data_IF_090646689406
#
_entry.id   IF_090646689406
#
_cell.length_a   1.000
_cell.length_b   1.000
_cell.length_c   1.000
_cell.angle_alpha   90.00
_cell.angle_beta   90.00
_cell.angle_gamma   90.00
#
_symmetry.space_group_name_H-M   'P 1'
#
loop_
_entity.id
_entity.type
_entity.pdbx_description
1 polymer ?
#
# COMPACT_ATOMS: atom_id res chain seq x y z
N UNK A 1 -0.09 7.10 -4.69
CA UNK A 1 0.50 7.96 -4.36
C UNK A 1 1.39 8.97 -4.75
N UNK A 2 1.58 8.88 -6.20
CA UNK A 2 2.67 9.36 -6.96
C UNK A 2 2.21 11.15 -7.29
N UNK A 3 2.75 12.00 -6.60
CA UNK A 3 2.88 13.70 -6.79
C UNK A 3 2.52 13.73 -8.40
N UNK A 4 1.66 14.68 -8.94
CA UNK A 4 1.38 14.84 -10.18
C UNK A 4 0.82 13.47 -11.37
N UNK A 5 0.71 12.42 -10.54
CA UNK A 5 -0.03 11.29 -11.49
C UNK A 5 -1.19 11.68 -11.64
N UNK A 6 -2.07 11.67 -12.99
CA UNK A 6 -3.33 11.88 -12.90
C UNK A 6 -4.91 11.49 -12.37
N UNK A 7 -4.45 10.26 -11.82
CA UNK A 7 -4.92 9.65 -10.49
C UNK A 7 -3.87 9.24 -9.69
N UNK A 8 -3.78 10.36 -8.79
CA UNK A 8 -3.18 10.68 -7.72
C UNK A 8 -4.77 10.15 -6.65
N UNK A 9 -4.00 9.56 -5.55
CA UNK A 9 -5.49 9.11 -4.90
C UNK A 9 -5.82 8.09 -5.35
N UNK A 10 -6.20 7.51 -6.39
CA UNK A 10 -6.90 6.30 -6.42
C UNK A 10 -6.07 5.14 -6.38
N UNK A 11 -6.98 3.77 -5.95
CA UNK A 11 -6.53 2.54 -5.68
C UNK A 11 -7.30 1.80 -6.79
N UNK A 12 -6.51 0.80 -6.74
CA UNK A 12 -7.01 -0.59 -7.43
C UNK A 12 -6.73 -1.84 -6.55
N UNK A 13 -7.72 -3.15 -6.42
CA UNK A 13 -7.81 -3.81 -6.02
C UNK A 13 -7.57 -5.47 -6.36
N UNK A 14 -7.18 -6.22 -5.78
CA UNK A 14 -6.83 -7.56 -7.10
C UNK A 14 -6.85 -8.59 -5.54
N UNK A 15 -7.54 -9.51 -5.59
CA UNK A 15 -7.69 -10.76 -5.03
C UNK A 15 -6.44 -11.69 -5.23
N UNK A 16 -5.64 -12.10 -4.64
CA UNK A 16 -4.24 -13.04 -5.02
C UNK A 16 -4.68 -14.48 -4.19
N UNK A 17 -5.31 -15.63 -5.22
CA UNK A 17 -4.67 -17.21 -4.30
C UNK A 17 -4.56 -17.52 -4.72
N UNK A 18 -4.03 -19.12 -4.06
CA UNK A 18 -3.50 -20.55 -4.71
C UNK A 18 -4.32 -20.88 -5.72
N UNK A 19 -5.77 -20.25 -6.00
CA UNK A 19 -6.16 -20.78 -7.34
C UNK A 19 -6.13 -20.13 -8.40
N UNK A 20 -5.87 -19.04 -8.04
CA UNK A 20 -5.79 -17.93 -9.54
C UNK A 20 -4.35 -17.64 -9.95
N UNK A 21 -3.71 -17.93 -9.22
CA UNK A 21 -2.31 -17.82 -9.19
C UNK A 21 -1.76 -16.40 -9.62
N UNK A 22 -2.46 -15.45 -9.72
CA UNK A 22 -2.22 -14.43 -10.19
C UNK A 22 -0.94 -13.40 -9.51
N UNK A 23 -0.13 -12.55 -10.02
CA UNK A 23 0.82 -12.09 -9.52
C UNK A 23 0.89 -10.51 -10.17
N UNK A 24 1.30 -10.08 -8.91
CA UNK A 24 0.96 -8.39 -9.11
C UNK A 24 2.13 -8.06 -8.97
N UNK A 25 2.93 -7.03 -10.34
CA UNK A 25 3.83 -6.44 -10.12
C UNK A 25 3.18 -4.54 -10.07
N UNK A 26 4.13 -4.04 -9.03
CA UNK A 26 3.85 -2.95 -8.06
C UNK A 26 4.96 -2.15 -8.84
N UNK A 27 4.83 -0.83 -9.71
CA UNK A 27 5.75 0.14 -10.14
C UNK A 27 6.16 0.83 -9.21
N UNK A 28 7.65 1.68 -9.14
CA UNK A 28 8.13 2.14 -7.75
C UNK A 28 7.19 3.42 -8.02
N UNK A 29 7.07 4.05 -6.57
CA UNK A 29 6.40 4.96 -5.91
C UNK A 29 4.91 4.69 -6.35
N UNK A 30 4.68 3.30 -6.03
CA UNK A 30 3.23 3.05 -5.92
C UNK A 30 3.13 3.12 -4.27
N UNK A 31 2.21 2.95 -3.66
CA UNK A 31 1.74 2.72 -2.14
C UNK A 31 1.62 0.78 -2.41
N UNK A 32 1.86 0.32 -1.60
CA UNK A 32 1.36 -1.61 -1.62
C UNK A 32 0.49 -1.57 -0.30
N UNK A 33 -0.55 -2.16 -0.03
CA UNK A 33 -1.12 -2.77 1.18
C UNK A 33 -1.82 -4.15 0.58
N UNK A 34 -1.67 -5.21 1.41
CA UNK A 34 -2.26 -6.16 1.31
C UNK A 34 -3.57 -6.79 2.84
N UNK A 35 -4.84 -7.73 2.25
CA UNK A 35 -5.03 -7.86 3.39
C UNK A 35 -5.37 -9.36 3.09
N UNK A 36 -5.04 -10.53 4.30
CA UNK A 36 -5.28 -11.75 4.89
C UNK A 36 -6.54 -11.80 4.95
N UNK A 37 -7.17 -12.78 3.57
CA UNK A 37 -9.03 -12.81 3.85
C UNK A 37 -8.80 -14.42 4.47
N UNK A 38 -7.94 -15.08 4.58
CA UNK A 38 -8.05 -16.37 4.75
C UNK A 38 -7.42 -16.60 6.04
N UNK A 39 -6.98 -18.14 6.53
CA UNK A 39 -6.90 -18.23 8.15
C UNK A 39 -5.11 -18.19 7.87
N UNK A 40 -4.85 -18.92 7.13
CA UNK A 40 -3.09 -19.08 6.71
C UNK A 40 -2.98 -18.06 5.03
N UNK A 41 -2.14 -17.44 5.09
CA UNK A 41 -1.36 -17.19 3.67
C UNK A 41 0.20 -17.04 3.76
N UNK A 42 0.48 -17.95 2.75
CA UNK A 42 1.76 -17.58 1.98
C UNK A 42 2.29 -16.08 0.83
N UNK A 43 2.50 -15.38 1.65
CA UNK A 43 2.52 -14.15 0.30
C UNK A 43 4.39 -13.87 0.25
N UNK A 44 4.85 -13.94 -1.39
CA UNK A 44 5.98 -14.00 -1.31
C UNK A 44 6.31 -13.00 -2.37
N UNK A 45 7.38 -11.96 -1.87
CA UNK A 45 7.62 -10.99 -2.53
C UNK A 45 8.95 -11.28 -3.71
N UNK A 46 9.17 -10.98 -4.80
CA UNK A 46 10.67 -10.09 -5.17
C UNK A 46 10.85 -8.90 -5.38
N UNK A 47 11.88 -8.57 -4.93
CA UNK A 47 12.16 -7.21 -4.49
C UNK A 47 13.13 -6.38 -5.67
N UNK A 48 12.97 -5.36 -5.99
CA UNK A 48 14.05 -4.61 -7.06
C UNK A 48 15.05 -4.42 -6.18
N UNK A 49 15.22 -4.01 -4.96
CA UNK A 49 16.18 -3.50 -4.07
C UNK A 49 16.18 -4.21 -3.22
N UNK A 50 17.03 -4.40 -1.97
CA UNK A 50 16.94 -4.54 -0.90
C UNK A 50 16.12 -3.39 0.08
N UNK A 51 15.79 -4.11 1.29
CA UNK A 51 14.94 -3.51 2.51
C UNK A 51 15.87 -2.43 3.02
N UNK A 52 15.46 -1.38 2.94
CA UNK A 52 16.31 0.03 4.29
C UNK A 52 15.07 0.18 4.95
N UNK A 53 14.97 0.40 6.42
CA UNK A 53 14.18 0.77 7.00
C UNK A 53 13.54 2.25 6.91
N UNK A 54 14.39 3.15 6.75
CA UNK A 54 14.80 4.82 5.94
C UNK A 54 13.69 4.75 5.06
N UNK A 55 13.34 3.65 4.13
CA UNK A 55 12.49 4.00 3.10
C UNK A 55 11.57 3.46 3.37
N UNK A 56 11.04 2.90 4.69
CA UNK A 56 10.05 2.41 5.49
C UNK A 56 8.97 3.46 5.58
N UNK A 57 8.04 4.39 4.67
CA UNK A 57 7.28 4.79 4.81
C UNK A 57 5.72 4.41 4.10
N UNK A 58 4.66 5.00 4.67
CA UNK A 58 3.48 4.71 4.70
C UNK A 58 2.06 5.51 4.66
N UNK A 59 1.11 5.10 4.44
CA UNK A 59 -0.15 6.11 4.26
C UNK A 59 -0.87 5.56 5.26
N UNK A 60 -1.79 5.38 6.52
CA UNK A 60 -2.75 4.66 6.88
C UNK A 60 -3.55 4.02 6.25
N UNK A 61 -4.16 3.03 6.45
CA UNK A 61 -5.02 1.81 5.61
C UNK A 61 -6.25 2.15 4.97
N UNK A 62 -6.60 3.18 6.53
CA UNK A 62 -8.26 3.62 6.34
C UNK A 62 -8.62 5.20 6.15
N UNK A 63 -7.32 5.60 5.02
CA UNK A 63 -7.32 7.39 5.05
C UNK A 63 -8.77 7.26 3.95
N UNK A 64 -9.81 8.72 4.68
CA UNK A 64 -10.61 8.92 3.80
C UNK A 64 -10.76 9.74 2.43
N UNK A 65 -9.16 9.91 1.94
CA UNK A 65 -9.17 10.21 1.09
C UNK A 65 -8.95 9.42 -0.18
N UNK A 66 -8.46 8.01 0.27
CA UNK A 66 -8.21 7.15 -0.53
C UNK A 66 -9.41 6.09 -0.56
N UNK A 67 -10.16 5.74 0.39
CA UNK A 67 -10.92 5.23 0.85
C UNK A 67 -10.76 3.82 0.11
N UNK A 68 -9.84 3.23 0.86
CA UNK A 68 -9.88 1.57 0.07
C UNK A 68 -11.34 0.68 0.34
N UNK A 69 -11.50 0.10 -0.40
CA UNK A 69 -12.55 -0.76 0.34
C UNK A 69 -12.21 -2.29 0.43
N UNK A 70 -12.07 -2.37 2.01
CA UNK A 70 -11.03 -3.53 2.43
C UNK A 70 -12.51 -4.54 2.81
N UNK A 71 -11.79 -5.59 2.59
CA UNK A 71 -12.72 -7.15 2.64
C UNK A 71 -12.95 -7.33 3.82
N UNK A 72 -12.36 -6.50 5.35
CA UNK A 72 -12.70 -6.73 6.63
C UNK A 72 -13.00 -5.52 7.85
N UNK A 73 -13.73 -5.80 8.45
CA UNK A 73 -14.31 -5.05 9.63
C UNK A 73 -12.93 -5.40 10.71
N UNK A 74 -12.18 -4.63 10.77
CA UNK A 74 -11.31 -4.55 11.78
C UNK A 74 -9.93 -5.41 11.80
N UNK A 75 -9.30 -5.26 11.01
CA UNK A 75 -7.56 -5.86 10.96
C UNK A 75 -6.75 -5.57 11.79
N UNK A 76 -6.15 -6.42 12.01
CA UNK A 76 -4.78 -6.67 12.71
C UNK A 76 -3.98 -6.22 12.03
N UNK A 77 -3.16 -5.31 13.11
CA UNK A 77 -2.16 -4.29 12.35
C UNK A 77 -0.69 -4.16 12.77
N UNK A 78 0.10 -3.35 12.76
CA UNK A 78 1.11 -3.54 13.40
C UNK A 78 0.84 -1.99 14.26
N UNK A 79 1.63 -1.70 15.30
CA UNK A 79 2.14 -0.34 15.56
C UNK A 79 2.32 0.78 14.81
N UNK A 80 3.22 0.66 14.11
CA UNK A 80 3.76 1.09 12.94
C UNK A 80 2.52 1.62 11.71
N UNK A 81 1.85 0.15 11.38
CA UNK A 81 0.42 1.03 10.70
C UNK A 81 -0.50 1.10 11.33
N UNK A 82 -1.15 1.28 12.56
CA UNK A 82 -1.85 1.71 13.15
C UNK A 82 -1.24 3.35 13.19
N UNK A 83 -0.50 3.98 13.22
CA UNK A 83 0.55 5.26 13.36
C UNK A 83 0.75 5.84 12.06
N UNK A 84 0.71 5.73 10.79
CA UNK A 84 0.83 5.83 9.90
C UNK A 84 -0.03 7.50 9.40
N UNK A 85 0.71 8.44 8.76
CA UNK A 85 0.35 9.69 8.39
C UNK A 85 -1.19 9.21 7.40
N UNK A 86 -2.08 10.46 7.53
CA UNK A 86 -3.01 10.55 6.36
C UNK A 86 -2.35 10.56 4.83
N UNK A 87 -3.33 10.58 3.89
CA UNK A 87 -2.57 11.28 2.53
C UNK A 87 -1.78 12.48 2.74
N UNK A 88 -2.94 13.33 3.27
CA UNK A 88 -2.63 14.58 3.21
C UNK A 88 -1.49 15.19 4.43
N UNK A 89 -1.55 14.33 5.38
CA UNK A 89 -0.54 14.82 6.24
C UNK A 89 0.73 14.16 5.47
N UNK A 90 0.77 12.70 4.73
CA UNK A 90 2.27 12.57 3.73
C UNK A 90 2.62 13.34 3.08
N UNK A 91 1.70 14.05 2.17
CA UNK A 91 2.02 15.34 1.32
C UNK A 91 2.79 16.76 2.32
N UNK A 92 1.81 16.75 3.08
CA UNK A 92 2.68 17.99 4.05
C UNK A 92 4.18 17.54 4.54
N UNK A 93 4.14 16.50 4.86
CA UNK A 93 5.39 16.18 5.39
C UNK A 93 6.80 16.16 4.07
N UNK A 94 5.91 16.19 2.93
CA UNK A 94 6.71 16.22 1.79
C UNK A 94 7.48 14.51 1.49
N UNK A 95 7.02 13.69 1.86
CA UNK A 95 7.43 12.15 1.50
C UNK A 95 6.78 11.04 0.57
N UNK A 96 5.97 11.91 -0.20
CA UNK A 96 5.45 11.36 -1.10
C UNK A 96 6.19 11.43 -2.56
N UNK A 97 6.24 9.92 -2.76
CA UNK A 97 6.90 10.38 -4.20
C UNK A 97 6.34 10.91 -5.13
N UNK A 98 7.68 11.36 -6.20
CA UNK A 98 7.11 11.92 -7.72
C UNK A 98 6.81 11.24 -8.40
N UNK A 99 6.13 11.45 -9.95
CA UNK A 99 5.80 10.50 -10.86
C UNK A 99 6.90 10.20 -11.43
N UNK A 100 7.74 9.21 -11.42
CA UNK A 100 8.81 8.87 -12.70
C UNK A 100 8.14 8.71 -13.65
N UNK A 101 9.00 9.26 -14.91
CA UNK A 101 8.56 9.41 -16.56
C UNK A 101 9.28 8.64 -17.19
#
# INVERSE_FOLDING_TARGET
IRLDSPTFGRWAGFELSDQNHYQLWLPPGFAHGFCAISREVDLVYKCSQYYDPADDKGIVWNDPTINVSWPVSGPILSERDENLPSLDQAKSLGILPKLIK
#
